data_IF_361448876536
#
_entry.id   IF_361448876536
#
_cell.length_a   1.000
_cell.length_b   1.000
_cell.length_c   1.000
_cell.angle_alpha   90.00
_cell.angle_beta   90.00
_cell.angle_gamma   90.00
#
_symmetry.space_group_name_H-M   'P 1'
#
loop_
_entity.id
_entity.type
_entity.pdbx_description
1 polymer ?
#
# COMPACT_ATOMS: atom_id res chain seq x y z
N UNK A 1 7.07 -3.27 -19.35
CA UNK A 1 7.43 -3.19 -18.11
C UNK A 1 8.71 -4.35 -17.64
N UNK A 2 9.61 -4.14 -17.49
CA UNK A 2 10.93 -4.93 -17.22
C UNK A 2 10.62 -5.79 -15.79
N UNK A 3 10.41 -7.42 -16.03
CA UNK A 3 10.58 -7.61 -14.63
C UNK A 3 11.90 -7.62 -13.81
N UNK A 4 11.92 -7.13 -12.72
CA UNK A 4 12.64 -6.85 -11.52
C UNK A 4 12.91 -8.24 -11.11
N UNK A 5 12.18 -9.08 -11.14
CA UNK A 5 12.20 -10.24 -9.71
C UNK A 5 10.81 -11.35 -10.11
N UNK A 6 10.83 -12.28 -9.59
CA UNK A 6 10.45 -13.54 -9.66
C UNK A 6 8.72 -13.46 -8.84
N UNK A 7 7.62 -13.80 -9.24
CA UNK A 7 6.59 -13.90 -8.43
C UNK A 7 6.22 -15.77 -8.71
N UNK A 8 5.99 -15.84 -7.36
CA UNK A 8 5.68 -17.03 -7.34
C UNK A 8 4.24 -17.47 -6.94
N UNK A 9 3.32 -18.01 -7.33
CA UNK A 9 2.09 -18.27 -7.37
C UNK A 9 1.50 -20.11 -6.56
N UNK A 10 1.44 -20.27 -5.49
CA UNK A 10 1.29 -21.38 -5.31
C UNK A 10 0.38 -22.04 -3.93
N UNK A 11 0.39 -22.79 -3.43
CA UNK A 11 0.09 -23.02 -2.28
C UNK A 11 1.04 -24.28 -1.28
N UNK A 12 1.27 -23.93 -0.24
CA UNK A 12 2.67 -24.93 0.57
C UNK A 12 3.53 -23.77 0.55
N UNK A 13 4.16 -22.67 -0.07
CA UNK A 13 5.19 -22.34 -0.68
C UNK A 13 6.23 -21.96 0.34
N UNK A 14 5.71 -21.77 2.00
CA UNK A 14 6.28 -21.13 2.97
C UNK A 14 7.30 -22.71 3.33
N UNK A 15 6.44 -23.41 2.88
CA UNK A 15 7.51 -24.65 3.28
C UNK A 15 8.51 -25.36 2.27
N UNK A 16 8.72 -24.79 1.00
CA UNK A 16 9.25 -24.97 -0.03
C UNK A 16 10.52 -24.41 -0.01
N UNK A 17 10.01 -23.10 -0.15
CA UNK A 17 11.55 -22.02 -0.78
C UNK A 17 12.56 -22.15 0.58
N UNK A 18 12.40 -22.36 1.64
CA UNK A 18 13.64 -22.52 2.81
C UNK A 18 14.64 -23.31 2.01
N UNK A 19 14.45 -24.20 1.36
CA UNK A 19 15.61 -24.75 0.61
C UNK A 19 16.23 -24.26 -0.09
N UNK A 20 16.19 -23.08 -1.01
CA UNK A 20 16.73 -22.16 -1.43
C UNK A 20 17.51 -20.94 -0.54
N UNK A 21 16.83 -20.57 0.44
CA UNK A 21 17.57 -19.72 1.20
C UNK A 21 18.86 -19.57 1.66
N UNK A 22 19.64 -18.73 1.38
CA UNK A 22 20.97 -18.70 1.98
C UNK A 22 21.06 -18.69 3.87
N UNK A 23 22.26 -19.59 3.98
CA UNK A 23 21.90 -19.73 5.37
C UNK A 23 23.20 -19.42 5.91
N UNK A 24 23.49 -18.71 7.02
CA UNK A 24 21.91 -18.19 8.06
C UNK A 24 21.26 -17.10 7.29
N UNK A 25 19.47 -17.42 8.11
CA UNK A 25 18.98 -16.15 7.57
C UNK A 25 18.14 -15.69 8.88
N UNK A 26 17.38 -14.27 8.67
CA UNK A 26 16.58 -14.20 9.31
C UNK A 26 14.91 -13.63 8.93
N UNK A 27 13.74 -14.21 9.48
CA UNK A 27 12.65 -13.68 9.22
C UNK A 27 12.18 -12.96 10.16
N UNK A 28 12.25 -11.63 9.23
CA UNK A 28 11.09 -10.35 9.79
C UNK A 28 9.48 -10.28 9.73
N UNK A 29 9.12 -10.29 10.47
CA UNK A 29 7.82 -10.99 11.01
C UNK A 29 6.62 -10.53 12.13
N UNK A 30 5.49 -11.01 12.57
CA UNK A 30 4.12 -10.12 13.36
C UNK A 30 4.82 -11.45 14.77
N UNK A 31 4.19 -10.86 15.66
CA UNK A 31 4.93 -11.58 17.07
C UNK A 31 3.23 -12.68 17.04
N UNK A 32 2.00 -12.33 16.24
CA UNK A 32 0.57 -13.12 15.97
C UNK A 32 1.03 -14.12 15.05
N UNK A 33 1.97 -14.14 13.90
CA UNK A 33 2.32 -14.65 13.12
C UNK A 33 3.06 -15.79 13.36
N UNK A 34 4.23 -15.33 14.02
CA UNK A 34 5.19 -16.17 14.13
C UNK A 34 5.20 -17.79 14.54
N UNK A 35 4.32 -18.08 15.65
CA UNK A 35 3.59 -18.96 16.79
C UNK A 35 3.32 -20.04 15.32
N UNK A 36 2.53 -19.35 14.33
CA UNK A 36 1.46 -20.17 13.14
C UNK A 36 3.09 -20.74 11.74
N UNK A 37 3.93 -20.42 12.01
CA UNK A 37 5.20 -20.54 11.26
C UNK A 37 6.04 -21.17 11.02
N UNK A 38 6.18 -21.35 12.61
CA UNK A 38 7.59 -21.51 13.16
C UNK A 38 8.60 -22.68 12.94
N UNK A 39 7.23 -23.56 12.58
CA UNK A 39 7.69 -25.14 12.18
C UNK A 39 8.09 -25.00 11.08
N UNK A 40 7.54 -24.51 9.87
CA UNK A 40 7.69 -24.02 8.41
C UNK A 40 9.45 -23.72 8.36
N UNK A 41 10.14 -23.35 9.27
CA UNK A 41 11.35 -22.93 9.32
C UNK A 41 12.36 -23.75 9.90
N UNK A 42 13.70 -24.14 9.02
CA UNK A 42 14.22 -24.99 10.05
C UNK A 42 16.21 -24.32 10.56
N UNK A 43 16.48 -24.88 11.50
CA UNK A 43 18.02 -24.64 12.01
C UNK A 43 18.53 -23.69 11.33
N UNK A 44 18.30 -23.17 10.03
CA UNK A 44 19.06 -22.00 9.60
C UNK A 44 18.93 -20.61 9.76
N UNK A 45 17.79 -20.28 10.39
CA UNK A 45 17.53 -19.25 10.47
C UNK A 45 18.19 -18.92 11.72
N UNK A 46 18.19 -17.35 12.10
CA UNK A 46 19.24 -16.94 13.61
C UNK A 46 17.75 -16.62 14.62
N UNK A 47 16.92 -17.04 14.18
CA UNK A 47 15.49 -16.12 14.99
C UNK A 47 14.68 -15.08 14.29
N UNK A 48 13.16 -15.20 15.03
CA UNK A 48 12.38 -13.97 14.02
C UNK A 48 13.17 -12.85 14.74
N UNK A 49 13.09 -11.53 13.39
CA UNK A 49 12.96 -10.27 13.98
C UNK A 49 11.04 -9.84 14.23
N UNK A 50 10.84 -10.04 15.30
CA UNK A 50 9.38 -9.93 15.99
C UNK A 50 9.29 -7.91 15.71
N UNK A 51 8.34 -7.78 14.41
CA UNK A 51 8.85 -6.13 14.10
C UNK A 51 7.26 -5.63 15.04
N UNK A 52 7.54 -4.26 15.51
CA UNK A 52 7.01 -3.68 16.87
C UNK A 52 6.93 -2.49 16.46
N UNK A 53 7.67 -1.44 15.58
CA UNK A 53 7.17 -0.59 15.31
C UNK A 53 8.13 -0.36 14.06
N UNK A 54 7.46 0.82 13.19
CA UNK A 54 7.96 1.52 11.74
C UNK A 54 8.58 2.57 12.10
N UNK A 55 8.99 3.23 13.20
CA UNK A 55 9.64 3.89 13.51
C UNK A 55 11.54 3.84 13.01
N UNK A 56 11.66 4.73 12.63
CA UNK A 56 13.33 4.56 11.53
C UNK A 56 14.25 3.96 13.06
N UNK A 57 14.28 4.70 13.97
CA UNK A 57 15.16 4.53 14.85
C UNK A 57 14.98 3.26 15.76
N UNK A 58 13.96 2.64 15.68
CA UNK A 58 13.81 1.28 16.62
C UNK A 58 14.05 0.56 15.48
N UNK A 59 13.23 0.44 13.81
CA UNK A 59 14.49 -0.09 13.20
C UNK A 59 15.34 -0.37 12.85
N UNK A 60 16.14 0.18 13.28
CA UNK A 60 17.68 0.73 12.64
C UNK A 60 18.36 0.07 14.13
N UNK A 61 17.52 0.12 15.49
CA UNK A 61 18.34 -0.61 16.68
C UNK A 61 18.44 -1.97 16.21
N UNK A 62 17.05 -2.33 16.23
CA UNK A 62 16.91 -3.85 15.61
C UNK A 62 17.38 -4.44 14.78
N UNK A 63 17.83 -4.00 13.35
CA UNK A 63 18.50 -4.46 12.86
C UNK A 63 19.97 -4.43 12.93
N UNK A 64 20.39 -3.00 13.62
CA UNK A 64 21.74 -3.63 14.14
C UNK A 64 22.17 -4.45 15.25
N UNK A 65 21.13 -4.92 16.02
CA UNK A 65 21.22 -6.07 17.01
C UNK A 65 20.99 -7.46 16.47
N UNK A 66 20.66 -7.81 15.52
CA UNK A 66 20.77 -8.46 14.68
C UNK A 66 22.22 -9.45 14.20
N UNK A 67 22.47 -10.42 14.52
CA UNK A 67 23.08 -11.08 13.77
C UNK A 67 23.96 -11.32 12.78
N UNK A 68 25.42 -11.60 12.34
CA UNK A 68 25.31 -11.98 10.48
C UNK A 68 24.18 -13.16 9.98
N UNK A 69 23.74 -12.45 8.81
CA UNK A 69 23.04 -13.39 7.99
C UNK A 69 22.83 -13.14 6.69
N UNK A 70 22.91 -14.21 6.05
CA UNK A 70 22.78 -14.47 4.81
C UNK A 70 21.77 -14.15 3.18
N UNK A 71 20.71 -14.10 4.10
CA UNK A 71 19.70 -13.75 3.43
C UNK A 71 18.07 -13.15 4.66
N UNK A 72 17.41 -12.43 3.80
CA UNK A 72 16.08 -12.19 4.91
C UNK A 72 14.86 -12.77 4.39
N UNK A 73 13.94 -12.84 4.54
CA UNK A 73 12.81 -13.08 4.76
C UNK A 73 11.74 -12.47 5.53
N UNK A 74 11.04 -11.91 4.38
CA UNK A 74 9.68 -10.94 5.04
C UNK A 74 8.41 -11.86 5.04
N UNK A 75 8.09 -12.15 5.81
CA UNK A 75 6.43 -13.16 6.31
C UNK A 75 5.82 -12.26 7.14
N UNK A 76 4.39 -11.56 6.47
CA UNK A 76 2.96 -11.09 6.97
C UNK A 76 2.98 -9.99 5.85
N UNK A 77 2.39 -8.52 6.64
CA UNK A 77 1.76 -7.39 5.96
C UNK A 77 2.64 -6.45 5.72
N UNK A 78 2.51 -5.18 5.54
CA UNK A 78 3.65 -4.26 4.95
C UNK A 78 4.21 -3.68 5.90
N UNK A 79 4.56 -3.99 7.32
CA UNK A 79 4.83 -3.59 8.34
C UNK A 79 6.68 -4.90 8.07
N UNK A 80 6.17 -5.99 7.93
CA UNK A 80 7.19 -7.15 8.08
C UNK A 80 8.09 -7.05 6.74
N UNK A 81 7.29 -7.27 5.72
CA UNK A 81 7.55 -6.79 4.25
C UNK A 81 8.84 -5.20 4.04
N UNK A 82 8.22 -4.29 4.76
CA UNK A 82 9.08 -2.84 4.73
C UNK A 82 10.39 -3.33 5.86
N UNK A 83 10.39 -4.10 6.63
CA UNK A 83 11.20 -4.20 7.60
C UNK A 83 12.21 -5.53 7.47
N UNK A 84 12.05 -6.25 6.32
CA UNK A 84 12.84 -7.32 5.36
C UNK A 84 13.52 -6.31 4.25
N UNK A 85 12.86 -5.22 3.56
CA UNK A 85 13.12 -4.60 2.87
C UNK A 85 14.49 -3.72 2.97
N UNK A 86 14.50 -3.47 4.77
CA UNK A 86 15.02 -2.58 5.18
C UNK A 86 16.61 -3.21 5.73
N UNK A 87 16.46 -4.78 6.19
CA UNK A 87 17.41 -5.81 6.72
C UNK A 87 18.16 -5.63 5.11
N UNK A 88 17.62 -6.00 4.21
CA UNK A 88 18.43 -6.87 2.93
C UNK A 88 19.29 -5.41 2.33
N UNK A 89 18.60 -4.01 2.36
CA UNK A 89 19.05 -2.26 2.15
C UNK A 89 20.59 -2.69 2.88
N UNK A 90 20.18 -2.55 4.66
CA UNK A 90 21.30 -2.25 5.27
C UNK A 90 22.60 -3.50 5.12
N UNK A 91 22.16 -4.52 5.32
CA UNK A 91 23.43 -6.02 4.92
C UNK A 91 23.42 -6.24 3.82
N UNK A 92 22.72 -5.67 2.79
CA UNK A 92 23.57 -6.13 1.34
C UNK A 92 22.94 -7.95 1.06
N UNK A 93 22.27 -8.60 1.30
CA UNK A 93 21.92 -9.29 1.74
C UNK A 93 20.75 -10.04 0.92
N UNK A 94 20.45 -11.06 0.09
CA UNK A 94 19.21 -11.21 -0.86
C UNK A 94 17.91 -11.24 0.36
N UNK A 95 16.90 -10.64 -0.75
CA UNK A 95 15.79 -10.35 0.38
C UNK A 95 14.33 -11.87 -0.59
N UNK A 96 13.67 -12.34 0.12
CA UNK A 96 12.54 -12.99 0.23
C UNK A 96 10.86 -12.64 0.85
N UNK A 97 9.92 -12.22 -0.26
CA UNK A 97 8.64 -11.78 0.02
C UNK A 97 7.86 -12.40 0.13
N UNK A 98 6.93 -12.86 1.57
CA UNK A 98 5.65 -13.61 1.63
C UNK A 98 4.49 -13.09 2.34
N UNK A 99 4.59 -12.10 1.26
CA UNK A 99 3.15 -11.12 1.74
C UNK A 99 1.54 -12.43 2.39
N UNK A 100 1.28 -12.29 3.77
CA UNK A 100 0.28 -13.20 4.41
C UNK A 100 -1.20 -12.95 4.07
N UNK A 101 -1.47 -11.28 3.27
CA UNK A 101 -2.20 -10.57 3.10
C UNK A 101 -2.14 -9.98 1.83
N UNK A 102 -3.10 -9.46 1.68
CA UNK A 102 -3.37 -8.55 -0.07
C UNK A 102 -3.69 -7.11 0.39
N UNK A 103 -2.96 -6.01 1.37
CA UNK A 103 -3.40 -5.43 2.30
C UNK A 103 -2.62 -4.04 1.13
N UNK A 104 -1.42 -4.22 0.50
CA UNK A 104 -0.91 -3.23 0.23
C UNK A 104 0.27 -3.51 -0.89
N UNK A 105 0.74 -2.41 -1.86
CA UNK A 105 1.72 -2.79 -2.72
C UNK A 105 3.12 -3.44 -1.95
N UNK A 106 3.44 -3.38 -0.79
CA UNK A 106 4.58 -3.08 -0.27
C UNK A 106 5.42 -4.72 -0.58
N UNK A 107 4.73 -5.61 -0.51
CA UNK A 107 5.82 -6.70 -1.62
C UNK A 107 6.23 -6.70 -2.50
N UNK A 108 5.71 -5.90 -3.19
CA UNK A 108 6.70 -5.89 -4.90
C UNK A 108 7.61 -4.08 -4.76
N UNK A 109 7.20 -3.30 -3.95
CA UNK A 109 7.65 -1.84 -3.52
C UNK A 109 9.14 -2.06 -3.21
N UNK A 110 10.09 -1.31 -3.67
CA UNK A 110 11.83 -1.73 -4.01
C UNK A 110 12.25 -0.78 -2.62
N UNK A 111 11.45 -0.16 -2.26
CA UNK A 111 11.77 1.01 -0.92
C UNK A 111 10.96 0.93 0.45
N UNK A 112 11.57 0.79 1.51
CA UNK A 112 11.25 0.61 2.63
C UNK A 112 10.19 2.02 3.41
N UNK A 113 8.94 1.37 3.78
CA UNK A 113 8.39 2.68 4.18
C UNK A 113 8.58 2.31 5.93
N UNK A 114 9.29 3.33 6.15
CA UNK A 114 9.25 3.71 7.51
C UNK A 114 9.07 5.09 8.35
N UNK A 115 8.42 5.36 9.66
CA UNK A 115 8.04 6.39 9.97
C UNK A 115 9.17 7.34 10.35
N UNK A 116 9.53 8.51 10.42
CA UNK A 116 9.75 9.71 10.64
C UNK A 116 9.24 10.68 10.88
N UNK A 117 9.66 11.36 12.44
CA UNK A 117 8.85 12.05 13.15
C UNK A 117 7.07 12.28 12.88
N UNK A 118 6.31 10.73 12.86
CA UNK A 118 5.21 10.54 12.77
C UNK A 118 4.66 10.64 11.15
N UNK A 119 5.82 10.70 10.09
CA UNK A 119 5.64 11.06 8.46
C UNK A 119 6.25 9.67 7.98
N UNK A 120 5.42 9.03 6.94
CA UNK A 120 5.98 7.86 6.52
C UNK A 120 6.73 8.53 5.28
N UNK A 121 8.08 8.16 5.30
CA UNK A 121 9.16 8.22 4.36
C UNK A 121 9.41 6.89 3.93
N UNK A 122 9.65 6.99 2.36
CA UNK A 122 10.36 5.45 1.79
C UNK A 122 11.79 5.87 1.59
N UNK A 123 12.40 4.66 2.14
CA UNK A 123 13.98 5.07 2.49
C UNK A 123 14.48 3.46 2.02
N UNK A 124 15.85 3.29 1.23
CA UNK A 124 16.60 2.63 1.06
C UNK A 124 16.36 1.68 -0.67
N UNK A 125 17.09 0.86 -1.04
CA UNK A 125 16.85 0.30 -2.24
C UNK A 125 17.00 -1.62 -1.32
N UNK A 126 15.76 -2.27 -2.06
CA UNK A 126 15.84 -3.98 -1.90
C UNK A 126 14.93 -4.19 -3.14
N UNK A 127 15.26 -4.69 -3.78
CA UNK A 127 14.65 -5.67 -4.95
C UNK A 127 14.88 -7.06 -4.00
N UNK A 128 13.19 -7.85 -4.48
CA UNK A 128 13.44 -9.50 -3.85
C UNK A 128 14.20 -10.28 -4.81
N UNK A 129 14.66 -10.97 -4.84
CA UNK A 129 14.79 -12.32 -5.49
C UNK A 129 13.35 -12.74 -5.97
N UNK A 130 12.51 -12.76 -5.30
CA UNK A 130 10.93 -13.54 -5.50
C UNK A 130 10.19 -13.10 -4.16
N UNK A 131 9.36 -12.99 -4.89
CA UNK A 131 7.66 -12.68 -3.66
C UNK A 131 7.30 -14.10 -4.42
N UNK A 132 6.80 -15.01 -2.81
CA UNK A 132 5.55 -16.03 -3.04
C UNK A 132 4.91 -15.32 -2.70
N UNK A 133 3.36 -15.80 -3.18
CA UNK A 133 2.12 -16.04 -3.13
C UNK A 133 1.47 -16.82 -3.15
N UNK A 134 1.17 -17.40 -2.15
CA UNK A 134 0.47 -18.24 -1.44
C UNK A 134 -0.93 -18.11 -0.95
N UNK A 135 -1.66 -19.42 -1.93
CA UNK A 135 -3.10 -18.90 -1.84
C UNK A 135 -3.76 -19.26 -0.84
N UNK A 136 -3.01 -20.46 0.18
CA UNK A 136 -4.11 -20.84 1.38
C UNK A 136 -3.39 -20.03 2.53
N UNK A 137 -1.97 -19.69 2.48
CA UNK A 137 -1.40 -18.04 3.39
C UNK A 137 -2.54 -17.10 3.27
N UNK A 138 -2.65 -16.41 2.12
CA UNK A 138 -3.65 -15.41 1.76
C UNK A 138 -4.83 -15.46 2.51
N UNK A 139 -5.92 -16.61 2.05
CA UNK A 139 -6.86 -16.72 2.27
C UNK A 139 -7.13 -17.07 3.84
N UNK A 140 -6.07 -17.63 4.51
CA UNK A 140 -6.21 -17.12 6.29
C UNK A 140 -5.99 -15.88 7.09
N UNK A 141 -5.87 -14.85 5.80
CA UNK A 141 -5.67 -13.67 6.88
C UNK A 141 -7.05 -13.23 6.71
N UNK A 142 -7.54 -12.37 7.69
CA UNK A 142 -8.76 -11.30 7.68
C UNK A 142 -9.27 -11.24 5.96
N UNK A 143 -10.69 -11.52 6.20
CA UNK A 143 -11.18 -10.63 4.53
C UNK A 143 -10.74 -9.33 4.58
N UNK A 144 -11.14 -8.42 5.47
CA UNK A 144 -10.94 -7.26 5.58
C UNK A 144 -9.63 -6.69 5.22
N UNK A 145 -7.97 -7.28 5.89
CA UNK A 145 -6.98 -7.21 5.26
C UNK A 145 -6.91 -7.33 3.57
N UNK A 146 -7.40 -8.26 3.08
CA UNK A 146 -7.37 -9.00 2.04
C UNK A 146 -7.74 -8.05 0.75
N UNK A 147 -9.39 -7.50 1.07
CA UNK A 147 -9.58 -6.74 0.22
C UNK A 147 -9.54 -4.76 0.69
N UNK A 148 -8.50 -4.61 1.21
CA UNK A 148 -8.15 -3.54 1.65
C UNK A 148 -7.05 -3.26 0.98
N UNK A 149 -6.26 -3.50 0.42
CA UNK A 149 -5.12 -3.84 -0.81
C UNK A 149 -6.11 -2.73 -2.27
N UNK A 150 -7.08 -3.29 -2.31
CA UNK A 150 -8.18 -2.36 -3.61
C UNK A 150 -7.52 -0.72 -3.61
N UNK A 151 -7.72 -0.38 -2.46
CA UNK A 151 -7.64 1.16 -1.99
C UNK A 151 -6.38 1.88 -2.89
N UNK A 152 -5.13 1.02 -2.92
CA UNK A 152 -3.79 1.06 -3.54
C UNK A 152 -4.01 0.92 -5.56
N UNK A 153 -5.06 0.71 -5.91
CA UNK A 153 -5.69 0.89 -7.12
C UNK A 153 -6.85 1.58 -7.51
N UNK A 154 -7.45 1.71 -6.72
CA UNK A 154 -8.75 2.52 -7.16
C UNK A 154 -8.26 3.91 -6.69
N UNK A 155 -6.97 4.08 -6.04
CA UNK A 155 -6.48 5.64 -5.89
C UNK A 155 -5.91 5.76 -7.39
N UNK A 156 -5.98 4.93 -8.67
CA UNK A 156 -5.53 5.63 -9.87
C UNK A 156 -6.26 6.71 -10.52
N UNK A 157 -7.80 6.11 -10.21
CA UNK A 157 -8.80 6.94 -10.72
C UNK A 157 -9.15 8.44 -10.41
N UNK A 158 -8.49 8.77 -9.00
CA UNK A 158 -8.23 9.96 -9.19
C UNK A 158 -7.06 10.67 -8.69
N UNK A 159 -5.91 10.33 -8.55
CA UNK A 159 -4.48 10.24 -9.42
C UNK A 159 -4.54 10.73 -10.19
N UNK A 160 -4.87 10.05 -11.71
CA UNK A 160 -4.39 10.06 -12.92
C UNK A 160 -5.07 11.39 -13.38
N UNK A 161 -6.80 11.61 -12.66
CA UNK A 161 -7.50 13.20 -12.63
C UNK A 161 -6.12 14.23 -12.71
N UNK A 162 -5.67 13.94 -11.06
CA UNK A 162 -5.20 15.04 -10.36
C UNK A 162 -3.95 15.46 -11.16
N UNK A 163 -3.01 14.05 -12.15
CA UNK A 163 -2.10 14.38 -12.65
C UNK A 163 -2.15 15.13 -13.87
N UNK A 164 -3.11 14.95 -14.82
CA UNK A 164 -3.74 15.71 -16.06
C UNK A 164 -3.86 16.98 -15.46
N UNK A 165 -4.67 17.03 -14.38
CA UNK A 165 -4.80 18.79 -14.27
C UNK A 165 -4.12 19.45 -13.79
N UNK A 166 -3.09 18.77 -13.40
CA UNK A 166 -1.98 20.04 -12.61
C UNK A 166 -1.23 19.84 -14.46
N UNK A 167 -0.80 19.00 -15.53
CA UNK A 167 -0.38 19.51 -16.61
C UNK A 167 -1.16 20.48 -17.28
N UNK A 168 -2.45 20.57 -17.27
CA UNK A 168 -3.30 21.23 -18.11
C UNK A 168 -3.20 22.58 -17.25
N UNK A 169 -2.78 22.64 -16.39
CA UNK A 169 -2.86 24.18 -15.37
C UNK A 169 -1.80 24.39 -15.02
N UNK A 170 -0.47 24.11 -15.51
CA UNK A 170 0.63 24.61 -15.80
C UNK A 170 1.39 24.39 -14.66
N UNK A 171 1.17 23.44 -13.41
CA UNK A 171 1.27 23.63 -12.16
C UNK A 171 1.50 21.84 -12.00
N UNK A 172 2.50 21.22 -12.65
CA UNK A 172 2.77 19.94 -12.65
C UNK A 172 4.69 20.00 -12.30
N UNK A 173 4.74 19.30 -11.29
CA UNK A 173 6.54 19.59 -10.91
C UNK A 173 7.48 19.27 -12.04
N UNK A 174 8.04 19.70 -12.52
CA UNK A 174 9.65 19.67 -13.91
C UNK A 174 9.75 17.77 -13.38
N UNK A 175 10.35 17.79 -12.12
CA UNK A 175 10.77 16.15 -11.73
C UNK A 175 9.95 15.10 -12.31
N UNK A 176 8.77 15.13 -12.27
CA UNK A 176 7.67 14.29 -12.38
C UNK A 176 6.89 14.39 -13.79
N UNK A 177 7.16 14.44 -14.70
CA UNK A 177 6.44 15.12 -15.91
C UNK A 177 5.44 14.16 -16.11
N UNK A 178 4.28 14.44 -16.96
CA UNK A 178 2.89 13.36 -17.02
C UNK A 178 3.78 12.18 -18.71
N UNK A 179 2.88 11.10 -18.03
CA UNK A 179 3.48 10.46 -18.82
C UNK A 179 2.27 9.45 -19.53
N UNK A 180 1.72 9.74 -20.42
CA UNK A 180 0.18 8.57 -20.99
C UNK A 180 0.63 7.43 -21.09
N UNK A 181 2.25 6.38 -21.13
CA UNK A 181 1.99 5.25 -21.40
C UNK A 181 1.91 4.86 -19.58
N UNK A 182 2.10 5.80 -18.52
CA UNK A 182 1.96 5.46 -17.15
C UNK A 182 0.76 5.23 -16.62
N UNK A 183 0.36 5.82 -17.27
CA UNK A 183 -1.58 6.39 -17.43
C UNK A 183 -2.21 4.76 -18.17
N UNK A 184 -2.11 4.26 -19.15
CA UNK A 184 -2.41 3.51 -19.41
C UNK A 184 -2.15 1.74 -18.88
N UNK A 185 -0.80 1.90 -19.01
CA UNK A 185 -0.58 0.65 -18.06
C UNK A 185 -1.12 0.82 -16.87
N UNK A 186 -1.49 1.73 -15.71
CA UNK A 186 -2.30 1.93 -14.77
C UNK A 186 -3.60 1.74 -14.89
N UNK A 187 -4.48 2.16 -16.30
CA UNK A 187 -5.82 1.63 -16.33
C UNK A 187 -5.95 0.07 -16.98
N UNK A 188 -4.80 -0.77 -17.26
CA UNK A 188 -4.65 -1.67 -16.91
C UNK A 188 -4.76 -2.43 -15.89
N UNK A 189 -4.08 -2.62 -15.03
CA UNK A 189 -4.20 -2.88 -13.40
C UNK A 189 -5.26 -2.23 -12.87
N UNK A 190 -5.83 -1.16 -13.04
CA UNK A 190 -7.16 -0.84 -13.17
C UNK A 190 -8.47 -1.76 -12.97
N UNK A 191 -8.53 -1.71 -14.49
CA UNK A 191 -9.30 -2.59 -15.28
C UNK A 191 -9.41 -3.62 -14.46
N UNK A 192 -8.48 -4.22 -14.20
CA UNK A 192 -8.29 -5.87 -14.00
C UNK A 192 -9.27 -6.16 -12.57
N UNK A 193 -8.97 -5.40 -11.77
CA UNK A 193 -9.66 -4.92 -10.05
C UNK A 193 -11.08 -5.04 -10.36
N UNK A 194 -11.60 -3.94 -10.91
CA UNK A 194 -13.20 -3.59 -11.59
C UNK A 194 -13.72 -5.03 -12.29
N UNK A 195 -13.12 -5.46 -13.35
CA UNK A 195 -13.80 -7.24 -13.80
C UNK A 195 -13.78 -8.42 -12.91
N UNK A 196 -12.41 -8.65 -11.77
CA UNK A 196 -12.64 -8.96 -11.28
C UNK A 196 -13.13 -8.98 -9.20
N UNK A 197 -13.80 -7.76 -9.54
CA UNK A 197 -14.38 -7.20 -7.83
C UNK A 197 -14.66 -8.56 -7.11
N UNK A 198 -15.97 -9.53 -7.81
CA UNK A 198 -16.40 -10.34 -7.12
C UNK A 198 -15.79 -11.33 -6.37
N UNK A 199 -14.80 -11.27 -7.36
CA UNK A 199 -13.56 -12.95 -7.27
C UNK A 199 -12.67 -12.58 -6.24
N UNK A 200 -12.54 -10.78 -6.04
CA UNK A 200 -11.50 -10.10 -4.81
C UNK A 200 -12.18 -10.29 -3.85
N UNK A 201 -13.81 -9.99 -3.94
CA UNK A 201 -14.36 -9.87 -2.36
C UNK A 201 -14.40 -11.09 -1.93
N UNK A 202 -14.59 -12.49 -2.74
CA UNK A 202 -14.57 -13.95 -2.31
C UNK A 202 -13.25 -14.16 -1.53
N UNK A 203 -12.49 -13.37 -1.91
CA UNK A 203 -10.89 -13.88 -1.70
C UNK A 203 -10.81 -15.47 -2.66
N UNK A 204 -10.67 -15.57 -3.66
CA UNK A 204 -11.07 -16.49 -4.71
C UNK A 204 -9.35 -16.51 -5.16
N UNK A 205 -8.82 -17.37 -5.75
CA UNK A 205 -7.66 -17.83 -6.26
C UNK A 205 -7.22 -17.02 -7.36
N UNK A 206 -8.46 -16.95 -8.24
CA UNK A 206 -8.58 -15.68 -9.55
C UNK A 206 -8.60 -14.33 -8.80
N UNK A 207 -9.43 -14.07 -7.60
CA UNK A 207 -9.30 -12.64 -6.71
C UNK A 207 -7.93 -12.69 -6.28
N UNK A 208 -7.17 -13.20 -6.07
CA UNK A 208 -5.91 -13.22 -5.09
C UNK A 208 -4.87 -12.63 -6.54
N UNK A 209 -5.40 -13.50 -7.32
CA UNK A 209 -3.97 -13.36 -8.75
C UNK A 209 -4.60 -11.95 -9.20
N UNK A 210 -5.25 -11.53 -9.41
CA UNK A 210 -5.68 -10.20 -9.69
C UNK A 210 -5.62 -9.43 -8.78
N UNK A 211 -5.72 -9.14 -8.19
CA UNK A 211 -5.17 -8.11 -6.61
C UNK A 211 -3.80 -7.81 -7.02
N UNK A 212 -2.78 -8.90 -6.84
CA UNK A 212 -1.80 -9.20 -6.39
C UNK A 212 -1.28 -8.66 -7.59
N UNK A 213 -1.54 -8.89 -8.95
CA UNK A 213 -0.77 -8.78 -10.12
C UNK A 213 -0.96 -6.99 -10.52
N UNK A 214 -2.23 -6.80 -9.93
CA UNK A 214 -2.43 -5.03 -9.64
C UNK A 214 -1.08 -4.69 -9.27
N UNK A 215 -1.26 -5.12 -7.64
CA UNK A 215 -0.57 -4.58 -6.56
C UNK A 215 0.94 -4.68 -7.33
N UNK A 216 1.31 -5.72 -7.81
CA UNK A 216 2.85 -5.82 -8.66
C UNK A 216 3.15 -4.84 -9.35
N UNK A 217 1.89 -4.77 -10.16
CA UNK A 217 2.30 -3.37 -11.20
C UNK A 217 2.56 -2.08 -10.49
N UNK A 218 1.95 -1.46 -9.89
CA UNK A 218 1.94 -0.48 -8.64
C UNK A 218 3.17 0.00 -7.99
N UNK A 219 3.55 -1.43 -7.56
CA UNK A 219 5.21 -1.51 -6.75
C UNK A 219 5.93 -1.23 -7.97
N UNK A 220 6.55 -2.30 -8.68
CA UNK A 220 7.19 -2.04 -9.99
C UNK A 220 6.91 -1.09 -10.53
N UNK A 221 5.92 -0.54 -11.14
CA UNK A 221 5.68 1.00 -11.88
C UNK A 221 6.86 2.52 -11.27
N UNK A 222 6.29 2.16 -9.84
CA UNK A 222 7.09 3.50 -9.11
C UNK A 222 8.79 3.32 -9.10
N UNK A 223 9.46 2.59 -9.47
CA UNK A 223 10.74 2.35 -9.70
C UNK A 223 10.64 2.44 -11.13
N UNK A 224 10.51 2.05 -12.03
CA UNK A 224 10.24 2.29 -13.68
C UNK A 224 10.16 3.57 -13.89
N UNK A 225 9.29 4.19 -13.16
CA UNK A 225 8.96 5.65 -13.42
C UNK A 225 10.26 6.84 -12.64
N UNK A 226 11.15 6.06 -12.21
CA UNK A 226 12.05 6.87 -11.59
C UNK A 226 11.54 7.75 -10.89
N UNK A 227 10.65 7.01 -9.50
CA UNK A 227 10.23 7.31 -8.65
C UNK A 227 9.35 8.40 -8.57
N UNK A 228 8.32 8.80 -9.79
CA UNK A 228 6.76 9.62 -9.84
C UNK A 228 6.17 8.79 -9.22
N UNK A 229 5.47 9.75 -8.27
CA UNK A 229 4.40 8.87 -7.31
C UNK A 229 2.94 9.71 -8.13
N UNK A 230 3.08 10.57 -8.74
CA UNK A 230 1.92 10.98 -9.26
C UNK A 230 0.91 10.12 -10.42
N UNK A 231 1.30 9.09 -10.65
CA UNK A 231 0.42 7.73 -11.53
C UNK A 231 0.06 6.82 -10.37
N UNK A 232 0.06 6.48 -8.76
CA UNK A 232 -0.48 5.95 -8.25
C UNK A 232 -1.03 7.04 -6.61
N UNK A 233 -0.31 7.84 -6.58
CA UNK A 233 -0.77 9.17 -5.40
C UNK A 233 -1.53 10.51 -6.12
N UNK A 234 -2.49 10.41 -5.30
CA UNK A 234 -2.78 12.07 -5.64
C UNK A 234 -3.83 12.55 -4.52
N UNK A 235 -4.76 13.41 -4.64
CA UNK A 235 -5.58 14.07 -3.27
C UNK A 235 -5.73 12.77 -2.37
N UNK A 236 -6.48 11.88 -2.70
CA UNK A 236 -7.00 10.96 -1.73
C UNK A 236 -5.61 10.06 -0.80
N UNK A 237 -4.55 9.97 -1.23
CA UNK A 237 -3.57 9.67 0.12
C UNK A 237 -3.26 10.81 1.01
N UNK A 238 -3.29 12.52 0.67
CA UNK A 238 -2.79 12.92 1.14
C UNK A 238 -4.47 12.88 2.30
N UNK A 239 -5.62 12.83 1.97
CA UNK A 239 -6.80 12.51 2.86
C UNK A 239 -6.23 11.69 4.11
N UNK A 240 -5.83 10.62 3.40
CA UNK A 240 -5.29 9.24 4.78
C UNK A 240 -4.06 10.11 5.33
N UNK A 241 -3.18 10.90 4.84
CA UNK A 241 -2.10 11.70 5.45
C UNK A 241 -2.22 12.52 6.59
N UNK A 242 -3.38 13.46 6.46
CA UNK A 242 -4.11 14.14 7.14
C UNK A 242 -4.64 13.39 8.50
N UNK A 243 -5.35 12.13 7.90
CA UNK A 243 -5.90 11.78 8.97
C UNK A 243 -5.07 10.76 9.97
N UNK A 244 -4.35 9.96 9.35
CA UNK A 244 -2.73 10.02 10.59
C UNK A 244 -2.56 11.20 11.16
N UNK A 245 -2.16 12.14 10.33
CA UNK A 245 -1.73 13.12 11.08
C UNK A 245 -2.98 13.79 12.43
N UNK A 246 -3.72 13.87 12.39
CA UNK A 246 -5.51 14.55 13.08
C UNK A 246 -5.04 13.19 14.23
N UNK A 247 -5.10 12.02 14.29
CA UNK A 247 -5.57 11.06 14.99
C UNK A 247 -4.74 10.19 15.58
N UNK A 248 -3.27 10.84 15.04
CA UNK A 248 -1.87 9.75 15.57
C UNK A 248 -1.86 8.03 14.99
N UNK A 249 -3.41 8.09 14.62
CA UNK A 249 -3.36 6.27 14.64
C UNK A 249 -2.90 5.74 13.48
N UNK A 250 -2.41 4.30 13.43
CA UNK A 250 -2.22 3.91 12.21
C UNK A 250 -3.68 2.91 11.96
N UNK A 251 -3.56 3.21 10.67
CA UNK A 251 -4.85 2.12 10.20
C UNK A 251 -4.31 1.00 8.64
N UNK A 252 -5.07 0.30 8.49
CA UNK A 252 -5.08 -0.72 7.62
C UNK A 252 -5.45 0.75 5.84
N UNK A 253 -4.12 0.58 5.53
CA UNK A 253 -3.62 1.92 4.56
C UNK A 253 -4.61 1.86 3.70
N UNK A 254 -4.89 0.63 2.57
CA UNK A 254 -6.08 0.80 1.94
C UNK A 254 -7.83 1.42 2.02
N UNK A 255 -7.95 1.47 3.60
CA UNK A 255 -9.25 1.86 3.96
C UNK A 255 -9.49 3.17 3.75
N UNK A 256 -8.58 3.81 4.65
CA UNK A 256 -8.58 5.50 4.65
C UNK A 256 -8.52 6.30 3.17
N UNK A 257 -7.50 5.33 2.33
CA UNK A 257 -6.89 5.78 0.67
C UNK A 257 -8.32 5.26 -0.02
N UNK A 258 -9.00 3.93 0.32
CA UNK A 258 -10.52 4.14 -0.49
C UNK A 258 -11.67 5.35 -0.30
N UNK A 259 -11.35 5.36 1.38
CA UNK A 259 -12.38 7.03 1.70
C UNK A 259 -11.82 8.25 0.81
N UNK A 260 -10.76 8.47 0.96
CA UNK A 260 -10.24 9.49 -0.03
C UNK A 260 -10.24 9.12 -1.42
N UNK A 261 -10.25 8.00 -1.82
CA UNK A 261 -11.02 8.04 -3.64
C UNK A 261 -12.42 8.28 -3.74
N UNK A 262 -13.27 8.32 -2.78
CA UNK A 262 -14.64 8.68 -3.44
C UNK A 262 -14.44 9.90 -2.44
N UNK A 263 -14.24 10.52 -1.92
CA UNK A 263 -14.06 11.88 -1.03
C UNK A 263 -13.75 12.74 -2.27
N UNK A 264 -12.14 12.59 -3.07
CA UNK A 264 -11.56 13.10 -4.05
C UNK A 264 -12.16 12.92 -5.54
N UNK A 265 -12.70 12.05 -5.59
CA UNK A 265 -13.65 11.75 -6.82
C UNK A 265 -15.16 12.62 -6.55
N UNK A 266 -15.76 12.65 -5.93
CA UNK A 266 -16.74 13.50 -5.84
C UNK A 266 -16.31 15.34 -5.70
N UNK A 267 -15.04 15.16 -5.17
CA UNK A 267 -14.62 16.83 -5.66
C UNK A 267 -14.30 17.25 -6.70
N UNK A 268 -13.60 16.44 -7.51
CA UNK A 268 -12.98 16.08 -9.17
C UNK A 268 -14.30 16.44 -9.70
N UNK A 269 -15.34 16.04 -9.53
CA UNK A 269 -16.86 15.61 -10.60
C UNK A 269 -16.93 14.13 -11.43
N UNK A 270 -15.83 13.67 -10.74
CA UNK A 270 -14.83 12.34 -11.50
C UNK A 270 -15.93 10.69 -11.43
N UNK A 271 -17.10 10.39 -12.08
CA UNK A 271 -17.68 9.59 -11.69
C UNK A 271 -17.65 8.75 -9.96
N UNK A 272 -17.97 9.72 -9.16
CA UNK A 272 -18.19 9.10 -7.78
C UNK A 272 -18.98 8.23 -7.52
N UNK A 273 -20.21 8.04 -8.07
CA UNK A 273 -21.18 6.95 -7.88
C UNK A 273 -20.60 5.92 -8.57
N UNK A 274 -20.42 5.71 -9.57
CA UNK A 274 -19.55 4.83 -10.02
C UNK A 274 -18.47 4.23 -9.23
N UNK A 275 -17.45 4.75 -9.02
CA UNK A 275 -16.40 4.10 -8.17
C UNK A 275 -16.82 3.53 -6.85
N UNK A 276 -17.83 4.27 -6.06
CA UNK A 276 -18.17 3.77 -4.89
C UNK A 276 -18.96 2.60 -5.47
N UNK A 277 -19.97 2.63 -6.17
CA UNK A 277 -20.16 0.65 -6.61
C UNK A 277 -19.15 -0.24 -6.98
N UNK A 278 -17.77 0.13 -7.37
CA UNK A 278 -17.15 -0.55 -7.52
C UNK A 278 -15.88 -1.01 -6.13
N UNK A 279 -16.22 0.12 -5.04
CA UNK A 279 -15.24 -0.44 -3.84
C UNK A 279 -16.74 -1.03 -2.81
N UNK A 280 -17.70 -1.14 -3.27
CA UNK A 280 -19.20 -1.76 -2.39
C UNK A 280 -18.66 -3.43 -3.30
N UNK A 281 -18.54 -3.50 -4.47
CA UNK A 281 -18.71 -4.53 -4.86
C UNK A 281 -17.46 -5.76 -4.26
N UNK A 282 -16.57 -5.20 -4.39
CA UNK A 282 -15.10 -5.09 -3.69
C UNK A 282 -15.30 -5.84 -2.45
N UNK A 283 -16.04 -4.99 -1.33
CA UNK A 283 -16.36 -5.34 -0.45
C UNK A 283 -15.50 -4.54 0.52
N UNK A 284 -14.84 -3.49 0.12
CA UNK A 284 -13.72 -2.85 1.02
C UNK A 284 -14.19 -1.66 2.12
N UNK A 285 -13.75 -2.00 3.48
CA UNK A 285 -14.08 -1.36 4.30
C UNK A 285 -13.67 0.14 4.13
N UNK A 286 -14.46 1.63 3.55
CA UNK A 286 -14.26 2.39 3.79
C UNK A 286 -14.82 3.51 4.60
N UNK A 287 -16.33 2.83 5.25
CA UNK A 287 -16.67 4.10 6.19
C UNK A 287 -15.50 4.42 7.53
N UNK A 288 -16.19 5.49 7.50
CA UNK A 288 -15.14 6.25 9.03
C UNK A 288 -15.72 4.96 10.23
N UNK A 289 -16.56 4.71 10.90
CA UNK A 289 -17.01 3.68 11.57
C UNK A 289 -16.28 2.21 11.87
N UNK A 290 -15.80 1.87 10.57
CA UNK A 290 -15.34 0.88 10.39
C UNK A 290 -13.65 0.47 10.97
N UNK A 291 -13.04 1.70 10.34
CA UNK A 291 -11.72 2.42 10.91
C UNK A 291 -11.52 2.95 12.32
N UNK A 292 -13.16 2.94 13.16
CA UNK A 292 -12.82 3.46 14.20
C UNK A 292 -13.06 5.55 14.44
N UNK A 293 -12.71 6.05 13.33
CA UNK A 293 -13.12 7.29 13.23
C UNK A 293 -14.58 7.63 12.98
N UNK A 294 -15.15 8.89 13.35
CA UNK A 294 -16.20 9.59 13.42
C UNK A 294 -16.20 10.15 11.99
N UNK A 295 -17.61 10.85 11.67
CA UNK A 295 -16.94 11.91 10.27
C UNK A 295 -16.80 13.34 10.96
N UNK A 296 -16.48 13.46 11.93
CA UNK A 296 -16.39 14.87 12.97
C UNK A 296 -14.82 14.15 12.42
N UNK A 297 -13.91 13.49 12.64
CA UNK A 297 -12.61 13.15 12.74
C UNK A 297 -12.26 13.77 10.99
N UNK A 298 -13.12 13.13 9.92
CA UNK A 298 -13.24 13.25 8.79
C UNK A 298 -13.61 14.96 8.26
N UNK A 299 -14.13 15.20 8.60
CA UNK A 299 -14.67 16.42 8.31
C UNK A 299 -13.28 17.46 8.96
N UNK A 300 -12.62 16.88 10.17
CA UNK A 300 -11.46 17.71 10.26
C UNK A 300 -10.49 17.41 9.73
N UNK A 301 -9.81 16.42 8.87
CA UNK A 301 -9.10 16.06 8.10
C UNK A 301 -9.29 16.49 6.47
N UNK A 302 -10.42 16.83 6.20
CA UNK A 302 -10.63 17.66 5.04
C UNK A 302 -10.03 19.08 5.24
N UNK A 303 -10.78 19.88 6.42
CA UNK A 303 -10.73 21.18 6.68
C UNK A 303 -9.15 21.61 6.78
N UNK A 304 -8.08 21.03 7.07
CA UNK A 304 -6.64 21.20 7.10
C UNK A 304 -5.96 20.67 5.75
N UNK A 305 -6.82 19.82 5.24
CA UNK A 305 -5.97 19.10 3.73
C UNK A 305 -5.15 20.15 2.90
N UNK A 306 -5.37 21.35 2.38
CA UNK A 306 -4.54 22.48 1.91
C UNK A 306 -3.62 22.40 2.71
N UNK A 307 -3.67 23.24 4.25
CA UNK A 307 -2.63 23.69 4.97
C UNK A 307 -1.64 22.14 4.57
N UNK A 308 -2.12 20.85 5.39
CA UNK A 308 -1.17 20.17 5.61
C UNK A 308 -0.30 19.48 4.12
N UNK A 309 -1.13 19.83 2.93
CA UNK A 309 -0.62 19.47 1.65
C UNK A 309 0.79 20.43 1.52
N UNK A 310 0.56 21.92 2.11
CA UNK A 310 1.69 23.21 1.65
C UNK A 310 2.32 22.36 2.79
N UNK A 311 2.63 22.13 3.65
CA UNK A 311 3.02 21.95 5.40
C UNK A 311 4.11 20.08 4.82
N UNK A 312 2.90 19.46 4.55
CA UNK A 312 4.46 18.20 4.02
C UNK A 312 4.84 18.63 2.59
N UNK A 313 5.24 19.14 1.65
CA UNK A 313 5.49 19.61 0.46
C UNK A 313 4.87 18.52 -0.31
N UNK A 314 3.59 18.48 -0.34
CA UNK A 314 3.13 17.26 -1.11
C UNK A 314 2.96 18.09 -2.65
N UNK A 315 2.42 17.55 -3.66
CA UNK A 315 2.33 17.98 -5.12
C UNK A 315 0.80 18.34 -4.93
N UNK A 316 0.79 19.15 -6.46
CA UNK A 316 -0.51 19.66 -6.64
C UNK A 316 -1.54 18.69 -7.21
N UNK A 317 -2.74 18.59 -6.82
CA UNK A 317 -3.94 18.02 -6.47
C UNK A 317 -5.56 19.02 -6.76
N UNK A 318 -6.13 18.39 -6.67
CA UNK A 318 -7.87 18.85 -6.80
C UNK A 318 -7.65 19.64 -5.53
N UNK A 319 -7.20 19.17 -4.43
CA UNK A 319 -7.19 19.50 -3.14
C UNK A 319 -6.26 21.29 -2.96
N UNK A 320 -5.53 21.43 -3.96
CA UNK A 320 -5.01 22.68 -4.29
C UNK A 320 -5.83 23.84 -4.91
N UNK A 321 -6.81 23.02 -6.04
CA UNK A 321 -7.40 23.67 -6.75
C UNK A 321 -9.00 24.38 -6.20
N UNK A 322 -9.36 23.31 -5.62
CA UNK A 322 -10.99 23.50 -5.36
C UNK A 322 -11.21 23.73 -4.27
N UNK A 323 -12.14 24.39 -3.42
CA UNK A 323 -12.29 24.71 -2.08
C UNK A 323 -13.17 23.70 -1.25
N UNK A 324 -12.37 23.12 -0.49
CA UNK A 324 -13.38 21.70 0.59
C UNK A 324 -14.28 23.01 1.47
N UNK A 325 -15.40 23.04 1.23
CA UNK A 325 -16.00 23.83 2.06
C UNK A 325 -16.97 22.90 2.88
N UNK A 326 -17.73 23.51 4.09
CA UNK A 326 -18.59 23.03 4.83
C UNK A 326 -20.01 22.44 3.93
N UNK A 327 -20.16 23.21 2.93
CA UNK A 327 -21.49 22.12 2.15
C UNK A 327 -21.03 21.39 1.26
N UNK A 328 -19.65 21.41 0.96
CA UNK A 328 -18.86 19.99 0.20
C UNK A 328 -19.00 18.68 1.21
N UNK A 329 -18.57 19.18 2.69
CA UNK A 329 -18.21 18.10 3.64
C UNK A 329 -19.73 17.62 4.14
N UNK A 330 -20.58 18.24 4.40
CA UNK A 330 -21.71 17.97 4.31
C UNK A 330 -22.63 17.02 3.67
N UNK A 331 -22.44 17.26 1.86
CA UNK A 331 -22.93 16.85 0.89
C UNK A 331 -22.28 15.27 0.85
N UNK A 332 -21.03 14.94 0.68
CA UNK A 332 -20.35 13.96 0.89
C UNK A 332 -20.22 13.43 1.98
N UNK A 333 -20.84 13.85 3.32
CA UNK A 333 -21.30 12.54 4.85
C UNK A 333 -22.69 11.89 4.65
N UNK A 334 -23.52 12.62 3.88
CA UNK A 334 -24.82 12.95 3.23
C UNK A 334 -24.91 11.45 2.53
N UNK A 335 -24.05 11.62 1.01
CA UNK A 335 -23.70 10.40 0.59
C UNK A 335 -23.26 9.52 1.05
N UNK A 336 -22.48 9.22 1.60
CA UNK A 336 -21.33 8.10 2.20
C UNK A 336 -22.79 7.90 3.08
N UNK A 337 -23.27 8.24 3.45
CA UNK A 337 -24.13 7.32 5.09
C UNK A 337 -25.39 6.71 4.54
N UNK A 338 -25.82 7.68 3.05
CA UNK A 338 -27.09 6.86 2.17
C UNK A 338 -26.82 5.56 1.76
#
# INVERSE_FOLDING_TARGET
>A
MTELFTTVYGRGLVDEFKEYVHRPYVVATMADLWPRFADSFDDGHVGPLLVRSMERSEVERDVAALPEVNAVIGLGGGQALDTAKYIAWKRRVPLFQVPTAMSVNAAFAQRAAVRMDGIVRYVGWAVPEAVYVDFDLIRSAPTELNRSGVGDILCYHTAHWDWRMARDSGQMEARWPYDERLVEEARVAFDRVVENAAAIHDVSDEGVRALMESLRWGGAAFHNSGWNPRHIEGAEHFVFYALEYLTGRPFIHGQPVTLGVLLMSALQENRPEWIREVADRVGVSYRPEQMGLTWDDVAAALRILPEHVQRAGLWYTVASQRPINEEFIARTREWLQA
#
